data_IF_847533838362
#
_entry.id   IF_847533838362
#
_cell.length_a   1.000
_cell.length_b   1.000
_cell.length_c   1.000
_cell.angle_alpha   90.00
_cell.angle_beta   90.00
_cell.angle_gamma   90.00
#
_symmetry.space_group_name_H-M   'P 1'
#
loop_
_entity.id
_entity.type
_entity.pdbx_description
1 polymer ?
#
# COMPACT_ATOMS: atom_id res chain seq x y z
N UNK A 1 12.82 -16.26 -16.20
CA UNK A 1 12.77 -14.98 -15.37
C UNK A 1 11.55 -13.74 -15.20
N UNK A 2 11.23 -13.58 -16.62
CA UNK A 2 9.51 -12.72 -16.29
C UNK A 2 8.75 -13.21 -15.74
N UNK A 3 8.38 -14.35 -15.64
CA UNK A 3 7.10 -14.60 -15.00
C UNK A 3 6.66 -14.65 -13.70
N UNK A 4 7.92 -14.22 -12.75
CA UNK A 4 7.80 -14.45 -11.49
C UNK A 4 7.46 -13.56 -10.67
N UNK A 5 7.92 -12.06 -11.78
CA UNK A 5 8.18 -10.22 -11.67
C UNK A 5 6.26 -10.33 -12.13
N UNK A 6 5.94 -10.86 -12.77
CA UNK A 6 4.30 -10.96 -13.35
C UNK A 6 3.29 -11.27 -11.93
N UNK A 7 3.87 -12.46 -11.67
CA UNK A 7 3.07 -12.54 -10.54
C UNK A 7 3.39 -11.51 -9.54
N UNK A 8 4.46 -10.84 -8.89
CA UNK A 8 4.60 -10.51 -7.90
C UNK A 8 3.54 -9.11 -8.31
N UNK A 9 3.73 -8.31 -9.74
CA UNK A 9 3.02 -7.45 -9.57
C UNK A 9 1.16 -7.48 -10.19
N UNK A 10 0.94 -8.77 -9.92
CA UNK A 10 -0.70 -9.49 -9.83
C UNK A 10 -0.60 -9.58 -7.88
N UNK A 11 0.52 -9.90 -7.50
CA UNK A 11 0.13 -10.22 -5.91
C UNK A 11 -0.14 -8.55 -5.24
N UNK A 12 0.72 -7.93 -5.51
CA UNK A 12 0.84 -6.88 -5.65
C UNK A 12 -0.35 -5.47 -5.99
N UNK A 13 -0.78 -5.80 -7.15
CA UNK A 13 -2.56 -5.68 -7.45
C UNK A 13 -3.53 -6.16 -6.40
N UNK A 14 -3.60 -7.14 -5.74
CA UNK A 14 -4.78 -7.86 -4.99
C UNK A 14 -4.27 -7.08 -3.65
N UNK A 15 -2.89 -6.97 -3.35
CA UNK A 15 -2.54 -6.05 -1.74
C UNK A 15 -3.58 -5.01 -1.81
N UNK A 16 -3.27 -4.32 -2.92
CA UNK A 16 -4.15 -2.99 -2.77
C UNK A 16 -5.37 -3.05 -2.76
N UNK A 17 -6.18 -4.17 -2.97
CA UNK A 17 -7.84 -4.12 -2.86
C UNK A 17 -8.20 -5.26 -1.64
N UNK A 18 -7.35 -6.10 -1.09
CA UNK A 18 -7.16 -7.03 -0.03
C UNK A 18 -8.14 -6.29 1.10
N UNK A 19 -7.36 -4.78 1.50
CA UNK A 19 -7.80 -4.07 2.57
C UNK A 19 -9.48 -3.59 2.32
N UNK A 20 -9.17 -2.43 1.34
CA UNK A 20 -10.33 -1.67 0.73
C UNK A 20 -11.76 -2.87 0.67
N UNK A 21 -11.54 -3.95 -0.02
CA UNK A 21 -12.65 -5.19 0.01
C UNK A 21 -13.04 -5.51 1.22
N UNK A 22 -12.18 -5.75 1.98
CA UNK A 22 -12.38 -6.35 3.71
C UNK A 22 -13.34 -5.04 4.29
N UNK A 23 -12.88 -4.37 4.46
CA UNK A 23 -13.58 -3.17 5.40
C UNK A 23 -15.11 -2.90 4.73
N UNK A 24 -15.12 -2.89 3.20
CA UNK A 24 -16.34 -2.97 3.00
C UNK A 24 -17.73 -4.21 3.15
N UNK A 25 -16.76 -5.25 2.99
CA UNK A 25 -17.65 -6.64 3.52
C UNK A 25 -18.25 -6.45 5.09
N UNK A 26 -16.64 -5.98 6.41
CA UNK A 26 -17.06 -5.93 7.26
C UNK A 26 -18.34 -5.34 7.87
N UNK A 27 -18.27 -3.93 7.48
CA UNK A 27 -19.59 -2.87 7.27
C UNK A 27 -20.77 -2.92 6.54
N UNK A 28 -20.98 -4.62 5.98
CA UNK A 28 -22.31 -4.28 5.27
C UNK A 28 -22.71 -2.87 4.16
N UNK A 29 -21.32 -2.43 3.39
CA UNK A 29 -21.39 -1.60 2.58
C UNK A 29 -22.05 -1.92 1.44
N UNK A 30 -23.44 -2.19 1.43
CA UNK A 30 -23.92 -3.20 -0.23
C UNK A 30 -23.56 -2.13 -1.46
N UNK A 31 -23.27 -1.15 -1.47
CA UNK A 31 -23.72 -0.45 -2.76
C UNK A 31 -22.34 -0.72 -3.52
N UNK A 32 -21.67 -1.47 -3.84
CA UNK A 32 -20.30 -1.57 -4.79
C UNK A 32 -20.49 -2.03 -6.08
N UNK A 33 -20.78 -0.61 -6.82
CA UNK A 33 -20.89 -1.18 -8.41
C UNK A 33 -19.09 -0.88 -8.47
N UNK A 34 -18.37 -2.11 -8.99
CA UNK A 34 -16.90 -2.41 -9.49
C UNK A 34 -16.98 -1.35 -10.81
N UNK A 35 -16.19 -0.26 -10.41
CA UNK A 35 -15.83 0.17 -11.45
C UNK A 35 -14.38 -0.32 -12.18
N UNK A 36 -14.58 -0.61 -13.19
CA UNK A 36 -13.55 -0.84 -14.54
C UNK A 36 -12.49 -0.46 -14.87
N UNK A 37 -12.71 0.73 -14.59
CA UNK A 37 -11.60 2.53 -15.33
C UNK A 37 -10.62 2.10 -14.03
N UNK A 38 -11.12 2.19 -12.57
CA UNK A 38 -10.56 2.01 -11.76
C UNK A 38 -9.14 1.02 -11.22
N UNK A 39 -10.03 -0.39 -11.57
CA UNK A 39 -9.15 -1.78 -11.93
C UNK A 39 -8.15 -1.52 -12.43
N UNK A 40 -8.54 -1.07 -14.15
CA UNK A 40 -7.48 -1.05 -15.07
C UNK A 40 -6.47 0.14 -14.58
N UNK A 41 -6.67 1.62 -13.86
CA UNK A 41 -5.80 2.25 -13.39
C UNK A 41 -5.04 1.95 -12.53
N UNK A 42 -5.60 0.93 -11.33
CA UNK A 42 -4.82 0.28 -10.59
C UNK A 42 -3.74 -0.57 -10.82
N UNK A 43 -4.04 -1.39 -11.83
CA UNK A 43 -3.14 -2.71 -12.67
C UNK A 43 -2.20 -1.99 -12.95
N UNK A 44 -2.06 -0.70 -14.13
CA UNK A 44 -1.00 0.23 -14.00
C UNK A 44 0.17 0.39 -13.07
N UNK A 45 -0.94 0.88 -11.70
CA UNK A 45 0.44 1.34 -10.81
C UNK A 45 1.31 0.22 -10.21
N UNK A 46 0.39 -1.05 -9.90
CA UNK A 46 0.97 -2.63 -9.92
C UNK A 46 2.25 -2.88 -10.87
N UNK A 47 1.45 -3.18 -11.94
CA UNK A 47 2.44 -3.77 -13.16
C UNK A 47 3.47 -2.69 -13.27
N UNK A 48 3.48 -1.05 -13.26
CA UNK A 48 4.65 -0.36 -13.34
C UNK A 48 5.35 -0.39 -12.15
N UNK A 49 5.15 -0.51 -10.99
CA UNK A 49 6.13 -0.95 -9.92
C UNK A 49 6.91 -1.98 -9.94
N UNK A 50 6.07 -3.30 -10.36
CA UNK A 50 7.05 -4.44 -10.10
C UNK A 50 7.44 -5.12 -11.49
N UNK A 51 7.05 -4.87 -12.18
CA UNK A 51 7.18 -5.46 -13.75
C UNK A 51 8.14 -4.27 -14.68
N UNK A 52 7.33 -3.28 -15.14
CA UNK A 52 7.58 -2.09 -16.29
C UNK A 52 8.84 -1.60 -15.92
N UNK A 53 9.10 -1.31 -14.87
CA UNK A 53 10.39 -0.32 -13.92
C UNK A 53 11.43 -1.20 -13.73
N UNK A 54 11.51 -2.57 -13.89
CA UNK A 54 12.44 -3.59 -14.07
C UNK A 54 13.57 -3.78 -15.20
N UNK A 55 12.27 -3.93 -16.30
CA UNK A 55 12.68 -3.37 -17.44
C UNK A 55 13.37 -2.44 -18.15
N UNK A 56 13.63 -1.36 -17.15
CA UNK A 56 14.78 -0.16 -17.57
C UNK A 56 13.78 0.64 -19.00
N UNK A 57 12.15 0.90 -18.55
CA UNK A 57 12.21 1.36 -20.04
C UNK A 57 12.58 2.87 -20.76
N UNK A 58 12.89 3.12 -21.56
CA UNK A 58 13.34 4.16 -22.66
C UNK A 58 12.29 5.39 -21.89
N UNK A 59 12.49 6.68 -22.31
CA UNK A 59 11.70 7.90 -22.31
C UNK A 59 10.46 7.90 -23.12
N UNK A 60 10.42 6.95 -24.14
CA UNK A 60 9.14 7.44 -25.39
C UNK A 60 8.20 6.06 -24.69
N UNK A 61 8.44 5.01 -23.83
CA UNK A 61 7.89 3.97 -23.08
C UNK A 61 7.10 4.46 -22.67
N UNK A 62 7.57 5.02 -21.20
CA UNK A 62 7.17 6.10 -20.30
C UNK A 62 6.31 6.99 -20.67
N UNK A 63 6.39 7.84 -21.31
CA UNK A 63 5.22 8.89 -22.27
C UNK A 63 4.10 8.00 -23.10
N UNK A 64 4.60 7.07 -23.73
CA UNK A 64 3.09 6.25 -24.00
C UNK A 64 2.61 6.21 -23.04
N UNK A 65 2.89 4.88 -21.80
CA UNK A 65 2.54 5.23 -20.35
C UNK A 65 1.58 5.55 -20.30
N UNK A 66 2.04 7.37 -19.63
CA UNK A 66 1.43 8.60 -19.77
C UNK A 66 0.09 8.69 -20.61
N UNK A 67 0.39 8.88 -21.62
CA UNK A 67 -0.76 9.10 -23.06
C UNK A 67 -2.01 7.86 -22.72
N UNK A 68 -1.98 6.74 -22.73
CA UNK A 68 -2.61 5.83 -21.97
C UNK A 68 -3.28 5.59 -20.99
N UNK A 69 -2.69 6.69 -19.80
CA UNK A 69 -3.46 6.39 -18.99
C UNK A 69 -4.63 8.00 -18.74
N UNK A 70 -3.91 9.01 -18.92
CA UNK A 70 -4.77 9.92 -19.73
C UNK A 70 -6.05 9.63 -20.78
N UNK A 71 -5.53 9.00 -21.39
CA UNK A 71 -7.34 8.78 -22.19
C UNK A 71 -7.83 7.87 -21.41
N UNK A 72 -7.28 6.81 -20.34
CA UNK A 72 -8.56 6.07 -19.70
C UNK A 72 -9.23 7.21 -19.03
N UNK A 73 -7.98 8.21 -18.51
CA UNK A 73 -8.71 9.17 -17.36
C UNK A 73 -9.60 9.95 -18.01
N UNK A 74 -9.59 10.48 -19.02
CA UNK A 74 -10.40 11.22 -20.03
C UNK A 74 -12.13 10.18 -20.44
N UNK A 75 -11.67 9.49 -20.74
CA UNK A 75 -12.77 8.12 -20.30
C UNK A 75 -13.50 7.97 -19.30
N UNK A 76 -13.16 7.88 -18.55
CA UNK A 76 -13.92 7.77 -16.66
C UNK A 76 -13.53 8.53 -16.20
N UNK A 77 -13.65 9.90 -16.45
CA UNK A 77 -14.42 11.53 -16.08
C UNK A 77 -15.61 11.48 -15.92
N UNK A 78 -16.46 10.50 -15.95
CA UNK A 78 -18.32 10.36 -16.26
C UNK A 78 -18.26 9.57 -15.02
N UNK A 79 -17.56 8.95 -14.72
CA UNK A 79 -17.73 7.48 -14.23
C UNK A 79 -16.85 7.97 -12.44
N UNK A 80 -15.73 8.29 -12.54
CA UNK A 80 -14.61 8.29 -11.23
C UNK A 80 -14.73 9.88 -10.86
N UNK A 81 -14.42 9.92 -10.22
CA UNK A 81 -14.21 11.30 -9.39
C UNK A 81 -12.78 11.67 -9.16
N UNK A 82 -13.10 13.14 -10.28
CA UNK A 82 -11.24 13.48 -10.34
C UNK A 82 -10.21 13.52 -9.54
N UNK A 83 -10.75 13.55 -8.13
CA UNK A 83 -9.46 13.61 -7.17
C UNK A 83 -9.18 12.06 -7.16
N UNK A 84 -9.95 11.14 -7.00
CA UNK A 84 -9.10 9.62 -7.36
C UNK A 84 -8.51 9.62 -8.51
N UNK A 85 -8.75 10.32 -9.65
CA UNK A 85 -8.42 9.93 -10.80
C UNK A 85 -6.44 10.73 -10.79
N UNK A 86 -6.34 11.96 -10.23
CA UNK A 86 -5.06 12.92 -9.51
C UNK A 86 -4.37 11.42 -8.58
N UNK A 87 -5.14 10.69 -7.74
CA UNK A 87 -5.03 10.75 -6.78
C UNK A 87 -3.77 9.41 -7.37
N UNK A 88 -4.85 8.38 -8.01
CA UNK A 88 -3.68 7.46 -8.82
C UNK A 88 -2.77 7.89 -9.51
N UNK A 89 -2.98 8.34 -10.57
CA UNK A 89 -1.87 9.38 -11.18
C UNK A 89 -0.95 10.00 -10.91
N UNK A 90 -0.67 10.43 -9.91
CA UNK A 90 0.05 10.89 -8.65
C UNK A 90 1.02 9.79 -8.44
N UNK A 91 0.81 8.59 -7.65
CA UNK A 91 1.06 7.22 -7.51
C UNK A 91 2.49 7.07 -9.20
N UNK A 92 1.64 7.01 -9.93
CA UNK A 92 2.24 6.86 -11.35
C UNK A 92 3.57 7.80 -11.51
N UNK A 93 3.69 8.92 -11.41
CA UNK A 93 4.48 9.92 -11.22
C UNK A 93 5.78 9.90 -10.20
N UNK A 94 5.22 9.36 -8.82
CA UNK A 94 5.92 8.74 -7.63
C UNK A 94 6.97 7.76 -8.33
N UNK A 95 6.51 6.50 -8.81
CA UNK A 95 7.04 5.72 -9.16
C UNK A 95 7.98 6.29 -10.31
N UNK A 96 7.66 7.08 -11.02
CA UNK A 96 8.52 7.63 -12.05
C UNK A 96 9.81 8.19 -11.88
N UNK A 97 9.53 9.32 -10.85
CA UNK A 97 10.78 10.13 -9.79
C UNK A 97 11.33 9.19 -8.82
N UNK A 98 10.87 8.26 -8.56
CA UNK A 98 12.04 7.23 -7.77
C UNK A 98 12.89 6.51 -8.59
N UNK A 99 12.73 6.53 -9.71
CA UNK A 99 13.71 6.04 -10.71
C UNK A 99 15.46 7.12 -11.03
N UNK A 100 15.17 8.39 -10.58
CA UNK A 100 15.90 9.54 -10.19
C UNK A 100 16.76 9.58 -9.12
N UNK A 101 15.92 8.95 -8.28
CA UNK A 101 16.47 9.44 -7.02
C UNK A 101 18.35 8.34 -6.44
N UNK A 102 19.18 9.52 -6.36
CA UNK A 102 20.55 8.94 -5.87
C UNK A 102 20.29 8.04 -5.09
N UNK A 103 21.30 7.28 -5.06
CA UNK A 103 21.78 5.77 -4.07
C UNK A 103 21.37 6.64 -2.10
N UNK A 104 22.02 7.86 -2.14
CA UNK A 104 22.23 8.88 -1.08
C UNK A 104 20.54 8.36 -0.19
N UNK A 105 19.43 9.02 -0.92
CA UNK A 105 18.31 8.79 -0.44
C UNK A 105 17.35 7.89 -0.25
N UNK A 106 18.35 6.27 -0.39
CA UNK A 106 17.55 5.11 -0.43
C UNK A 106 16.38 5.23 0.35
N UNK A 107 16.42 5.53 1.64
CA UNK A 107 15.42 5.52 2.33
C UNK A 107 13.52 6.04 1.83
N UNK A 108 14.14 7.80 1.19
CA UNK A 108 13.12 8.37 0.39
C UNK A 108 12.54 7.13 -0.44
N UNK A 109 13.48 6.95 -1.53
CA UNK A 109 13.03 5.62 -2.40
C UNK A 109 12.01 4.70 -2.14
N UNK A 110 12.16 3.99 -0.83
CA UNK A 110 11.43 3.08 -0.42
C UNK A 110 10.30 3.38 0.32
N UNK A 111 10.35 4.43 1.22
CA UNK A 111 8.64 5.33 1.72
C UNK A 111 8.15 5.30 0.61
N UNK A 112 8.38 5.82 -0.50
CA UNK A 112 7.47 5.93 -1.79
C UNK A 112 7.10 4.98 -2.30
N UNK A 113 7.91 3.58 -2.47
CA UNK A 113 7.54 2.45 -3.32
C UNK A 113 6.74 1.75 -2.08
N UNK A 114 7.29 1.41 -0.95
CA UNK A 114 6.73 0.72 -0.26
C UNK A 114 5.13 0.93 1.06
N UNK A 115 5.27 2.60 1.03
CA UNK A 115 4.21 3.17 1.92
C UNK A 115 3.46 3.82 1.38
N UNK A 116 4.02 4.98 0.50
CA UNK A 116 2.83 5.70 -0.09
C UNK A 116 2.36 5.29 -0.91
N UNK A 117 3.07 4.38 -1.98
CA UNK A 117 2.33 4.42 -3.12
C UNK A 117 0.82 3.00 -3.18
N UNK A 118 1.28 1.85 -1.99
CA UNK A 118 0.26 1.07 -1.35
C UNK A 118 -0.78 1.43 -0.98
N UNK A 119 -0.21 2.66 0.45
CA UNK A 119 -1.18 3.21 0.97
C UNK A 119 -2.07 4.25 0.38
N UNK A 120 -1.84 5.20 -0.41
CA UNK A 120 -2.77 6.00 -1.19
C UNK A 120 -3.70 5.14 -2.00
N UNK A 121 -2.53 4.04 -3.02
CA UNK A 121 -3.74 3.47 -3.84
C UNK A 121 -4.71 2.44 -3.56
N UNK A 122 -4.38 2.10 -2.04
CA UNK A 122 -5.28 1.61 -1.34
C UNK A 122 -6.46 2.66 -0.80
N UNK A 123 -6.54 3.52 -0.66
CA UNK A 123 -7.27 4.90 -0.24
C UNK A 123 -7.85 5.48 -1.55
N UNK A 124 -7.50 5.14 -2.85
CA UNK A 124 -8.31 5.55 -3.66
C UNK A 124 -9.38 4.18 -4.61
N UNK A 125 -9.03 3.23 -3.92
CA UNK A 125 -9.98 2.27 -3.66
C UNK A 125 -11.15 2.50 -2.87
N UNK A 126 -10.75 2.29 -1.37
CA UNK A 126 -11.68 2.84 -0.87
C UNK A 126 -12.74 4.27 -1.31
N UNK A 127 -11.96 5.01 -1.48
CA UNK A 127 -12.82 6.56 -1.96
C UNK A 127 -14.18 6.27 -2.72
N UNK A 128 -13.18 5.35 -3.68
CA UNK A 128 -14.22 4.93 -4.84
C UNK A 128 -15.12 4.22 -4.67
N UNK A 129 -15.23 3.19 -3.84
CA UNK A 129 -16.27 2.12 -3.29
C UNK A 129 -17.18 2.40 -2.48
N UNK A 130 -16.98 3.45 -1.15
CA UNK A 130 -17.06 4.15 0.27
C UNK A 130 -17.84 5.02 -0.30
N UNK A 131 -17.39 5.78 -1.16
CA UNK A 131 -18.04 7.46 -1.73
C UNK A 131 -17.86 7.80 -0.46
N UNK A 132 -17.36 7.83 0.86
CA UNK A 132 -16.47 8.45 1.81
C UNK A 132 -15.78 7.37 2.58
N UNK A 133 -14.68 8.62 3.11
CA UNK A 133 -13.61 7.84 3.66
C UNK A 133 -13.36 8.59 5.39
N UNK A 134 -14.00 6.73 5.98
CA UNK A 134 -13.93 7.20 7.03
C UNK A 134 -12.51 7.22 7.93
N UNK A 135 -11.96 8.58 9.15
CA UNK A 135 -10.55 8.19 9.79
C UNK A 135 -10.33 6.80 9.91
N UNK A 136 -11.36 6.22 10.73
CA UNK A 136 -11.15 4.80 11.63
C UNK A 136 -11.08 3.50 10.13
N UNK A 137 -11.16 4.21 8.94
CA UNK A 137 -10.94 3.11 7.47
C UNK A 137 -9.25 3.43 7.24
N UNK A 138 -8.61 5.00 7.41
CA UNK A 138 -7.77 5.61 6.84
C UNK A 138 -6.37 5.19 7.63
N UNK A 139 -7.00 5.40 9.21
CA UNK A 139 -6.07 4.81 10.24
C UNK A 139 -5.69 3.49 10.63
N UNK A 140 -5.96 2.63 10.40
CA UNK A 140 -5.91 0.71 10.24
C UNK A 140 -4.67 0.39 9.60
N UNK A 141 -4.87 1.59 8.12
CA UNK A 141 -4.32 0.89 6.49
C UNK A 141 -3.05 1.41 6.64
N UNK A 142 -3.04 2.66 7.04
CA UNK A 142 -1.55 3.71 7.23
C UNK A 142 -0.72 2.87 8.11
N UNK A 143 -1.65 2.60 9.44
CA UNK A 143 -0.88 1.93 10.37
C UNK A 143 0.13 0.23 10.05
N UNK A 144 -0.71 -0.39 8.90
CA UNK A 144 -0.28 -1.32 9.04
C UNK A 144 0.36 -1.44 8.05
N UNK A 145 0.70 -0.47 6.74
CA UNK A 145 1.84 0.22 5.71
C UNK A 145 2.85 0.46 6.35
N UNK A 146 2.80 1.29 7.41
CA UNK A 146 3.89 1.43 8.37
C UNK A 146 4.74 0.30 9.01
N UNK A 147 3.84 -0.68 9.58
CA UNK A 147 4.25 -1.55 10.19
C UNK A 147 5.43 -2.36 9.48
N UNK A 148 4.46 -2.91 8.23
CA UNK A 148 5.45 -3.61 6.93
C UNK A 148 6.52 -3.28 6.83
N UNK A 149 6.55 -1.96 6.77
CA UNK A 149 7.87 -0.91 6.32
C UNK A 149 8.93 -0.98 7.96
N UNK A 150 8.48 -1.05 9.45
CA UNK A 150 9.19 -1.13 9.92
C UNK A 150 9.59 -2.38 10.20
N UNK A 151 9.27 -3.61 9.79
CA UNK A 151 9.86 -5.06 9.72
C UNK A 151 11.01 -5.19 9.19
N UNK A 152 10.69 -4.40 7.68
CA UNK A 152 11.86 -4.72 6.79
C UNK A 152 13.22 -3.76 7.01
N UNK A 153 12.94 -2.72 7.73
CA UNK A 153 13.98 -2.27 8.39
C UNK A 153 14.44 -1.99 9.76
N UNK A 154 13.85 -3.09 10.46
CA UNK A 154 14.74 -3.45 11.47
C UNK A 154 15.89 -4.60 10.76
N UNK A 155 17.05 -4.10 11.50
CA UNK A 155 18.33 -4.94 11.82
C UNK A 155 19.25 -4.84 13.04
N UNK A 156 18.32 -5.06 13.91
CA UNK A 156 18.11 -5.06 15.61
C UNK A 156 19.53 -4.12 16.19
N UNK A 157 19.08 -2.75 15.49
CA UNK A 157 19.65 -1.89 15.99
C UNK A 157 19.29 -1.26 17.50
N UNK A 158 19.44 -0.20 17.90
CA UNK A 158 18.83 0.51 19.52
C UNK A 158 17.84 0.90 18.75
N UNK A 159 18.40 1.92 17.58
CA UNK A 159 17.40 2.78 17.06
C UNK A 159 15.79 1.70 17.07
N UNK A 160 16.19 0.80 16.48
CA UNK A 160 15.42 -0.06 15.50
C UNK A 160 14.03 -0.73 16.45
N UNK A 161 14.74 -0.85 17.78
CA UNK A 161 13.66 -0.80 19.26
C UNK A 161 13.43 0.51 19.44
N UNK A 162 13.68 1.70 19.70
CA UNK A 162 13.12 2.67 19.90
C UNK A 162 11.77 2.95 18.70
N UNK A 163 11.80 2.72 17.48
CA UNK A 163 10.76 2.43 16.57
C UNK A 163 9.71 1.80 16.96
N UNK A 164 9.69 0.74 17.54
CA UNK A 164 9.04 -0.24 17.71
C UNK A 164 7.56 -0.26 19.12
N UNK A 165 8.98 0.41 19.98
CA UNK A 165 8.26 0.99 21.03
C UNK A 165 7.21 2.64 20.53
N UNK A 166 7.81 3.17 19.59
CA UNK A 166 7.29 4.48 19.06
C UNK A 166 5.72 4.08 18.16
N UNK A 167 5.93 2.75 17.73
CA UNK A 167 4.35 2.39 16.67
C UNK A 167 4.20 1.72 18.00
N UNK A 168 4.21 0.62 19.03
CA UNK A 168 3.71 0.53 20.08
C UNK A 168 2.86 1.58 20.90
N UNK A 169 3.66 2.76 20.99
CA UNK A 169 2.60 4.09 22.04
C UNK A 169 1.68 4.54 20.98
N UNK A 170 2.31 4.15 19.38
CA UNK A 170 1.29 5.49 18.87
C UNK A 170 0.01 4.46 18.39
N UNK A 171 -0.29 3.08 18.51
CA UNK A 171 -1.05 2.26 18.18
C UNK A 171 -1.87 2.28 19.45
N UNK A 172 -1.46 2.46 20.84
CA UNK A 172 -2.00 2.54 21.88
C UNK A 172 -2.33 3.95 21.82
N UNK A 173 -2.18 4.75 21.78
CA UNK A 173 -2.90 6.46 21.53
C UNK A 173 -4.01 6.26 20.57
N UNK A 174 -3.96 5.66 19.62
CA UNK A 174 -5.03 5.10 18.50
C UNK A 174 -6.14 4.57 18.89
N UNK A 175 -5.98 3.68 19.97
CA UNK A 175 -7.20 2.95 20.44
C UNK A 175 -7.81 3.86 21.40
N UNK A 176 -6.91 4.60 22.11
CA UNK A 176 -7.38 5.65 23.18
C UNK A 176 -8.54 7.09 23.01
N UNK A 177 -8.13 7.10 21.83
CA UNK A 177 -8.81 8.25 20.85
C UNK A 177 -9.73 7.62 20.16
N UNK A 178 -10.23 6.03 20.11
CA UNK A 178 -11.03 5.14 19.30
C UNK A 178 -11.17 5.13 17.36
N UNK A 179 -9.64 5.22 17.06
CA UNK A 179 -9.65 4.86 15.78
C UNK A 179 -9.37 3.41 15.52
N UNK A 180 -9.57 3.06 16.72
CA UNK A 180 -9.04 1.13 16.16
C UNK A 180 -9.61 0.49 17.26
N UNK A 181 -9.76 -0.53 17.49
CA UNK A 181 -10.41 -1.30 18.96
C UNK A 181 -9.20 -1.72 19.00
N UNK A 182 -9.67 -2.08 20.60
CA UNK A 182 -8.24 -3.10 21.12
C UNK A 182 -7.75 -4.32 20.56
N UNK A 183 -8.92 -5.03 19.88
CA UNK A 183 -8.39 -6.25 18.94
C UNK A 183 -7.11 -6.01 18.58
N UNK A 184 -7.65 -4.60 17.21
CA UNK A 184 -6.88 -4.51 16.19
C UNK A 184 -5.59 -3.90 16.78
N UNK A 185 -5.16 -3.27 17.85
CA UNK A 185 -4.24 -3.01 18.52
C UNK A 185 -3.29 -4.19 18.78
N UNK A 186 -4.02 -4.93 19.84
CA UNK A 186 -2.66 -5.78 20.33
C UNK A 186 -2.95 -6.20 19.25
N UNK A 187 -3.81 -6.97 18.04
CA UNK A 187 -3.13 -7.99 16.84
C UNK A 187 -1.97 -7.28 15.91
N UNK A 188 -1.71 -6.23 16.04
CA UNK A 188 -0.82 -5.31 15.17
C UNK A 188 0.35 -5.44 16.16
N UNK A 189 0.03 -4.88 17.04
CA UNK A 189 1.50 -5.29 18.12
C UNK A 189 2.36 -6.27 17.79
N UNK A 190 0.84 -7.64 18.30
CA UNK A 190 1.80 -8.91 18.42
C UNK A 190 2.55 -9.49 16.82
N UNK A 191 1.80 -8.78 15.88
CA UNK A 191 2.26 -9.16 14.27
C UNK A 191 3.66 -8.29 14.16
N UNK A 192 3.73 -7.12 14.82
CA UNK A 192 5.30 -6.12 14.90
C UNK A 192 5.90 -7.48 15.31
N UNK A 193 5.41 -7.83 16.72
CA UNK A 193 6.95 -8.46 17.40
C UNK A 193 7.37 -9.71 17.49
N UNK A 194 6.22 -10.47 16.86
CA UNK A 194 6.43 -11.73 16.38
C UNK A 194 7.35 -11.75 14.82
N UNK A 195 6.79 -10.64 13.75
CA UNK A 195 7.84 -10.82 12.55
C UNK A 195 9.21 -10.38 12.92
N UNK A 196 9.31 -9.48 14.01
CA UNK A 196 10.76 -8.69 14.18
C UNK A 196 11.17 -10.14 15.00
N UNK A 197 11.13 -10.74 15.71
CA UNK A 197 11.39 -11.85 16.34
C UNK A 197 11.98 -12.56 15.47
N UNK A 198 10.74 -13.19 14.70
CA UNK A 198 11.44 -14.07 13.59
C UNK A 198 12.56 -13.43 12.72
N UNK A 199 12.98 -12.39 12.24
CA UNK A 199 13.81 -11.69 11.90
C UNK A 199 15.14 -11.89 12.36
N UNK A 200 15.11 -11.56 13.70
CA UNK A 200 16.27 -11.58 14.72
C UNK A 200 16.73 -12.62 14.40
N UNK A 201 15.86 -13.68 15.34
CA UNK A 201 16.43 -14.67 16.15
C UNK A 201 16.15 -15.83 15.18
N UNK A 202 15.49 -15.98 13.92
CA UNK A 202 15.62 -16.99 13.07
C UNK A 202 15.73 -16.51 11.38
N UNK A 203 16.17 -15.54 11.44
CA UNK A 203 17.03 -14.84 9.97
C UNK A 203 15.25 -15.05 9.26
N UNK A 204 14.39 -15.51 9.40
CA UNK A 204 13.46 -15.55 8.16
C UNK A 204 12.46 -14.40 8.32
N UNK A 205 12.92 -13.68 7.00
CA UNK A 205 12.14 -12.47 6.43
C UNK A 205 11.67 -12.85 4.87
N UNK A 206 10.18 -11.96 4.89
CA UNK A 206 9.80 -11.58 4.04
C UNK A 206 9.63 -10.37 3.25
N UNK A 207 9.31 -10.06 2.10
CA UNK A 207 9.13 -8.63 1.50
C UNK A 207 8.17 -8.00 2.17
N UNK A 208 8.38 -6.94 1.71
CA UNK A 208 7.12 -5.92 1.86
C UNK A 208 5.58 -6.44 1.89
N UNK A 209 5.24 -6.39 0.41
CA UNK A 209 3.83 -7.34 -0.04
C UNK A 209 3.34 -8.69 0.74
N UNK A 210 4.21 -8.93 1.59
CA UNK A 210 4.02 -10.43 1.84
C UNK A 210 3.37 -10.08 3.88
N UNK A 211 4.20 -9.18 4.59
CA UNK A 211 3.49 -8.33 5.40
C UNK A 211 2.53 -7.77 5.23
N UNK A 212 2.41 -6.84 4.28
CA UNK A 212 1.17 -6.23 3.93
C UNK A 212 0.34 -6.70 3.84
N UNK A 213 0.06 -8.39 3.07
CA UNK A 213 -1.00 -9.04 3.15
C UNK A 213 -1.70 -9.72 4.37
N UNK A 214 -0.49 -10.14 5.19
CA UNK A 214 -1.04 -10.57 6.25
C UNK A 214 -1.22 -9.43 7.35
N UNK A 215 -1.00 -8.55 7.64
CA UNK A 215 -1.62 -7.37 8.24
C UNK A 215 -2.97 -7.23 7.98
N UNK A 216 -3.02 -6.90 6.41
CA UNK A 216 -4.30 -6.36 5.73
C UNK A 216 -5.37 -7.57 5.80
N UNK A 217 -4.70 -9.11 6.34
CA UNK A 217 -5.54 -10.23 6.29
C UNK A 217 -6.05 -9.99 8.17
N UNK A 218 -4.70 -9.54 9.15
CA UNK A 218 -5.15 -9.91 10.52
C UNK A 218 -6.27 -8.51 10.72
N UNK A 219 -6.97 -7.27 10.09
CA UNK A 219 -7.35 -6.59 10.25
C UNK A 219 -9.16 -7.00 9.83
N UNK A 220 -8.95 -8.25 9.14
CA UNK A 220 -10.51 -8.74 9.06
C UNK A 220 -11.39 -9.25 10.11
N UNK A 221 -10.41 -9.77 11.18
CA UNK A 221 -10.69 -10.09 12.73
C UNK A 221 -10.63 -9.61 13.55
#
# INVERSE_FOLDING_TARGET
MNNRKLIVALLEFVSYHIFPISFLFTHHLNNYSINFYLIVMVAMVAFYKEYVRTLKPNFYFNGLYTVCFFILALISYRTLNINVIILVFVQLVFLYLTKNISKKYHILETLIDDFIIPSFTSIAIAYTYAHFISVNFIVPLLLINIAAVLIIYFEGAISDFIQLITLAGLTLILFLLNYISLITAITIVIFVLASTLLKEFKHISASNLVYRLIGNILLLI
#
